data_IF_434269246105
#
_entry.id   IF_434269246105
#
_cell.length_a   1.000
_cell.length_b   1.000
_cell.length_c   1.000
_cell.angle_alpha   90.00
_cell.angle_beta   90.00
_cell.angle_gamma   90.00
#
_symmetry.space_group_name_H-M   'P 1'
#
loop_
_entity.id
_entity.type
_entity.pdbx_description
1 polymer ?
#
# COMPACT_ATOMS: atom_id res chain seq x y z
N UNK A 1 -26.33 -7.02 -17.77
CA UNK A 1 -26.07 -5.69 -17.13
C UNK A 1 -24.20 -5.35 -17.29
N UNK A 2 -24.36 -3.88 -17.22
CA UNK A 2 -23.02 -3.60 -17.72
C UNK A 2 -22.08 -4.00 -16.49
N UNK A 3 -20.39 -4.37 -16.97
CA UNK A 3 -19.66 -4.34 -15.80
C UNK A 3 -19.26 -3.19 -15.32
N UNK A 4 -18.47 -3.52 -14.05
CA UNK A 4 -17.61 -2.04 -13.27
C UNK A 4 -17.13 -1.20 -14.69
N UNK A 5 -17.06 -0.03 -14.42
CA UNK A 5 -16.15 1.31 -14.93
C UNK A 5 -14.81 0.62 -14.44
N UNK A 6 -13.91 1.51 -15.42
CA UNK A 6 -12.49 1.61 -14.83
C UNK A 6 -12.53 2.34 -13.04
N UNK A 7 -13.46 3.41 -13.21
CA UNK A 7 -13.26 3.79 -12.19
C UNK A 7 -13.92 3.47 -10.68
N UNK A 8 -15.05 2.40 -11.16
CA UNK A 8 -15.63 1.76 -9.83
C UNK A 8 -14.27 0.40 -9.76
N UNK A 9 -14.04 -0.26 -10.43
CA UNK A 9 -12.74 -1.04 -10.10
C UNK A 9 -11.65 -0.45 -9.59
N UNK A 10 -11.06 0.79 -9.58
CA UNK A 10 -10.02 1.20 -8.93
C UNK A 10 -10.54 2.09 -7.55
N UNK A 11 -11.97 1.90 -6.81
CA UNK A 11 -11.99 3.10 -5.92
C UNK A 11 -12.14 1.90 -4.73
N UNK A 12 -11.21 2.02 -3.70
CA UNK A 12 -10.86 1.96 -2.48
C UNK A 12 -11.83 2.52 -0.87
N UNK A 13 -12.05 1.70 -0.47
CA UNK A 13 -13.28 2.51 0.92
C UNK A 13 -12.14 1.74 2.53
N UNK A 14 -12.69 2.79 3.05
CA UNK A 14 -12.36 2.36 4.69
C UNK A 14 -13.97 1.51 4.97
N UNK A 15 -13.48 0.86 6.24
CA UNK A 15 -14.23 0.09 6.87
C UNK A 15 -15.63 0.58 7.40
N UNK A 16 -15.77 1.65 8.00
CA UNK A 16 -17.04 2.79 8.05
C UNK A 16 -17.48 3.38 7.08
N UNK A 17 -16.49 3.41 5.72
CA UNK A 17 -17.37 4.12 4.52
C UNK A 17 -17.43 5.57 4.45
N UNK A 18 -16.66 6.12 5.60
CA UNK A 18 -16.53 7.72 5.50
C UNK A 18 -15.52 8.14 4.55
N UNK A 19 -14.38 7.40 4.12
CA UNK A 19 -13.22 7.99 3.37
C UNK A 19 -13.48 6.48 1.97
N UNK A 20 -13.31 7.46 1.04
CA UNK A 20 -13.06 6.48 -0.26
C UNK A 20 -12.03 7.09 -1.03
N UNK A 21 -11.85 6.23 -1.49
CA UNK A 21 -10.35 6.69 -2.74
C UNK A 21 -10.99 6.19 -3.89
N UNK A 22 -10.03 7.36 -4.55
CA UNK A 22 -10.55 6.92 -6.73
C UNK A 22 -9.12 7.10 -6.72
N UNK A 23 -8.73 5.69 -7.57
CA UNK A 23 -7.65 5.68 -7.85
C UNK A 23 -7.35 5.60 -9.32
N UNK A 24 -6.93 6.32 -10.51
CA UNK A 24 -6.50 6.54 -12.14
C UNK A 24 -6.08 4.93 -12.63
N UNK A 25 -4.86 4.45 -11.83
CA UNK A 25 -4.77 3.13 -12.27
C UNK A 25 -4.01 2.78 -11.01
N UNK A 26 -3.99 1.54 -10.63
CA UNK A 26 -3.25 0.02 -9.74
C UNK A 26 -2.78 -0.58 -10.77
N UNK A 27 -1.12 -0.97 -10.00
CA UNK A 27 -0.02 -1.79 -10.91
C UNK A 27 -0.95 -3.45 -10.27
N UNK A 28 -1.14 -4.30 -10.76
CA UNK A 28 -1.75 -5.49 -10.09
C UNK A 28 -0.38 -5.92 -9.86
N UNK A 29 0.99 -5.21 -10.28
CA UNK A 29 1.68 -6.55 -9.54
C UNK A 29 1.94 -5.57 -8.55
N UNK A 30 0.85 -6.58 -6.89
CA UNK A 30 1.53 -6.09 -5.53
C UNK A 30 2.85 -6.28 -4.88
N UNK A 31 2.83 -5.70 -4.20
CA UNK A 31 4.24 -6.15 -3.27
C UNK A 31 4.18 -6.32 -1.89
N UNK A 32 4.69 -6.92 -0.83
CA UNK A 32 4.86 -7.46 0.38
C UNK A 32 6.37 -6.92 0.90
N UNK A 33 6.24 -6.18 2.33
CA UNK A 33 6.81 -5.76 2.66
C UNK A 33 6.78 -6.34 4.03
N UNK A 34 8.14 -6.55 4.59
CA UNK A 34 8.31 -7.24 5.93
C UNK A 34 9.25 -6.42 6.70
N UNK A 35 9.70 -5.32 6.54
CA UNK A 35 10.13 -4.47 7.75
C UNK A 35 9.17 -4.07 8.54
N UNK A 36 9.90 -3.97 9.87
CA UNK A 36 9.61 -3.62 11.28
C UNK A 36 8.30 -2.15 11.40
N UNK A 37 8.35 -1.49 10.54
CA UNK A 37 7.47 -0.25 10.58
C UNK A 37 6.28 -0.66 9.73
N UNK A 38 6.53 -1.25 8.83
CA UNK A 38 5.27 -2.29 7.95
C UNK A 38 4.59 -3.17 8.76
N UNK A 39 5.15 -4.07 9.52
CA UNK A 39 4.30 -4.97 10.67
C UNK A 39 4.13 -4.24 11.99
N UNK A 40 4.66 -3.28 12.35
CA UNK A 40 4.20 -2.81 13.16
C UNK A 40 2.40 -1.45 13.20
N UNK A 41 2.72 -0.99 11.61
CA UNK A 41 2.00 -0.30 11.55
C UNK A 41 0.51 -1.62 11.05
N UNK A 42 1.01 -2.30 10.86
CA UNK A 42 -0.21 -3.14 9.58
C UNK A 42 -0.29 -4.58 10.83
N UNK A 43 0.45 -4.63 11.61
CA UNK A 43 0.06 -6.38 12.09
C UNK A 43 0.79 -7.16 11.85
N UNK A 44 1.40 -7.47 10.44
CA UNK A 44 1.80 -8.45 10.22
C UNK A 44 3.01 -7.57 8.86
N UNK A 45 3.45 -8.43 7.28
CA UNK A 45 3.43 -8.12 6.13
C UNK A 45 2.54 -7.50 5.76
N UNK A 46 2.92 -6.37 4.85
CA UNK A 46 2.35 -5.45 4.47
C UNK A 46 2.36 -5.10 2.65
N UNK A 47 0.62 -6.04 2.67
CA UNK A 47 0.56 -5.94 1.06
C UNK A 47 0.06 -4.55 0.64
N UNK A 48 0.39 -4.11 -0.41
CA UNK A 48 0.75 -2.67 -1.24
C UNK A 48 0.43 -3.14 -2.44
N UNK A 49 -0.33 -2.28 -3.62
CA UNK A 49 -0.32 -1.40 -4.53
C UNK A 49 0.01 -0.81 -4.85
N UNK A 50 0.94 -0.34 -5.96
CA UNK A 50 1.32 1.02 -6.57
C UNK A 50 0.16 1.68 -7.19
N UNK A 51 -0.10 2.93 -6.45
CA UNK A 51 -1.19 3.67 -6.87
C UNK A 51 -0.75 5.26 -7.69
N UNK A 52 0.60 5.37 -7.91
CA UNK A 52 0.81 6.72 -8.62
C UNK A 52 0.35 7.59 -7.62
N UNK A 53 0.40 9.12 -8.54
CA UNK A 53 0.14 9.95 -7.95
C UNK A 53 -1.14 10.92 -7.97
N UNK A 54 -2.30 10.05 -9.41
CA UNK A 54 -3.53 10.15 -9.76
C UNK A 54 -4.87 9.90 -8.45
N UNK A 55 -4.57 10.44 -7.21
CA UNK A 55 -5.17 9.72 -6.41
C UNK A 55 -6.17 10.83 -5.53
N UNK A 56 -7.67 10.74 -5.35
CA UNK A 56 -8.64 11.26 -5.26
C UNK A 56 -9.38 10.74 -4.09
N UNK A 57 -9.26 11.77 -3.09
CA UNK A 57 -10.21 11.24 -1.93
C UNK A 57 -11.08 11.97 -1.56
N UNK A 58 -12.61 10.91 -1.19
CA UNK A 58 -13.33 11.92 -0.23
C UNK A 58 -13.77 11.60 1.32
N UNK A 59 -14.35 12.56 1.89
CA UNK A 59 -13.91 12.55 2.88
C UNK A 59 -12.49 13.03 3.82
N UNK A 60 -11.74 13.35 3.65
CA UNK A 60 -10.31 13.80 3.81
C UNK A 60 -10.90 14.59 4.96
N UNK A 61 -11.95 14.87 5.82
CA UNK A 61 -12.40 15.42 6.93
C UNK A 61 -11.70 14.69 8.07
N UNK A 62 -11.55 13.04 7.93
CA UNK A 62 -11.55 12.18 8.95
C UNK A 62 -10.09 11.33 8.34
N UNK A 63 -9.16 12.20 7.14
CA UNK A 63 -8.20 11.05 6.88
C UNK A 63 -7.03 12.14 7.61
N UNK A 64 -6.06 11.10 8.16
CA UNK A 64 -4.87 11.82 8.96
C UNK A 64 -3.63 11.27 8.60
N UNK A 65 -2.67 12.15 8.52
CA UNK A 65 -1.07 11.07 7.82
C UNK A 65 -0.24 11.25 9.37
N UNK A 66 0.57 10.94 9.66
CA UNK A 66 1.37 10.67 10.13
C UNK A 66 2.95 10.47 9.67
N UNK A 67 3.76 11.08 10.15
CA UNK A 67 5.09 10.90 9.51
C UNK A 67 6.42 10.31 9.90
N UNK A 68 6.26 8.84 9.13
CA UNK A 68 6.41 7.61 9.75
C UNK A 68 8.17 7.29 9.74
N UNK A 69 8.22 8.22 8.70
CA UNK A 69 9.87 8.73 8.36
C UNK A 69 9.76 10.01 7.57
N UNK A 70 12.07 10.35 7.38
CA UNK A 70 12.03 11.27 6.58
C UNK A 70 11.47 10.77 4.51
N UNK A 71 11.11 9.85 4.86
CA UNK A 71 10.46 9.66 3.15
C UNK A 71 9.19 9.40 2.80
N UNK A 72 8.33 9.18 3.64
CA UNK A 72 6.86 8.66 3.41
C UNK A 72 6.39 8.98 4.78
N UNK A 73 4.77 9.36 4.72
CA UNK A 73 4.09 9.57 5.55
C UNK A 73 3.09 8.56 5.05
N UNK A 74 1.79 8.03 6.77
CA UNK A 74 1.01 6.58 6.09
C UNK A 74 -0.57 7.43 6.78
N UNK A 75 -1.41 6.92 5.56
CA UNK A 75 -2.47 7.40 6.24
C UNK A 75 -3.53 7.12 6.40
N UNK A 76 -4.46 7.20 7.63
CA UNK A 76 -5.48 6.31 8.29
C UNK A 76 -6.96 6.79 8.00
N UNK A 77 -7.91 6.90 8.25
CA UNK A 77 -9.17 7.30 9.09
C UNK A 77 -9.35 7.13 10.45
N UNK A 78 -9.40 8.45 10.46
CA UNK A 78 -9.55 8.44 12.29
C UNK A 78 -10.90 8.40 12.42
N UNK A 79 -12.07 7.66 12.19
CA UNK A 79 -12.96 7.72 12.24
C UNK A 79 -13.39 5.91 12.36
N UNK A 80 -12.20 5.13 11.78
CA UNK A 80 -12.64 3.77 12.19
C UNK A 80 -11.02 3.36 11.90
N UNK A 81 -10.77 3.89 11.89
CA UNK A 81 -8.76 3.38 11.94
C UNK A 81 -8.19 2.56 10.75
N UNK A 82 -9.03 1.96 9.30
CA UNK A 82 -8.38 1.93 8.37
C UNK A 82 -7.16 2.50 7.58
N UNK A 83 -5.66 1.56 7.83
CA UNK A 83 -4.92 1.96 7.23
C UNK A 83 -5.19 2.83 5.53
N UNK A 84 -5.15 3.34 5.03
CA UNK A 84 -5.29 4.08 3.38
C UNK A 84 -3.90 4.29 2.79
N UNK A 85 -2.91 4.81 3.00
CA UNK A 85 -1.74 4.80 2.38
C UNK A 85 -0.35 4.81 3.03
N UNK A 86 0.45 4.80 2.21
CA UNK A 86 1.33 5.02 2.34
C UNK A 86 2.10 6.18 1.36
N UNK A 87 2.59 7.27 1.68
CA UNK A 87 2.56 8.33 0.27
C UNK A 87 4.62 8.89 0.43
N UNK A 88 4.82 8.65 -0.65
CA UNK A 88 6.43 9.38 -0.78
C UNK A 88 6.60 10.63 -0.57
N UNK A 89 7.39 11.52 0.25
CA UNK A 89 7.34 12.67 0.17
C UNK A 89 7.86 13.05 -1.27
N UNK A 90 9.03 12.71 -1.61
CA UNK A 90 9.70 13.42 -2.75
C UNK A 90 8.62 13.21 -4.43
N UNK A 91 7.91 12.08 -4.23
CA UNK A 91 7.61 12.05 -5.58
C UNK A 91 5.82 11.86 -5.63
N UNK A 92 5.44 11.84 -4.05
CA UNK A 92 4.19 12.48 -4.24
C UNK A 92 3.19 10.95 -4.31
N UNK A 93 3.96 9.59 -4.81
CA UNK A 93 3.12 8.75 -5.09
C UNK A 93 2.87 7.79 -3.80
N UNK A 94 1.22 7.34 -4.11
CA UNK A 94 0.75 6.47 -3.15
C UNK A 94 0.97 4.71 -3.38
N UNK A 95 1.00 4.38 -2.12
CA UNK A 95 0.92 2.57 -1.96
C UNK A 95 -0.06 2.57 -1.39
N UNK A 96 -1.10 1.41 -1.41
CA UNK A 96 -2.32 1.53 -0.70
C UNK A 96 -2.48 -0.20 -0.01
N UNK A 97 -2.73 -0.15 0.83
CA UNK A 97 -2.88 -1.80 1.12
C UNK A 97 -4.23 -2.32 0.37
N UNK A 98 -3.74 -3.56 -0.31
CA UNK A 98 -4.06 -4.62 -1.29
C UNK A 98 -5.96 -4.48 -1.22
N UNK A 99 -6.17 -5.01 0.46
CA UNK A 99 -7.22 -5.33 1.07
C UNK A 99 -8.43 -4.10 1.14
N UNK A 100 -8.06 -3.18 0.34
CA UNK A 100 -9.01 -1.77 0.41
C UNK A 100 -9.70 -2.18 -0.30
N UNK A 101 -9.02 -3.07 -1.62
CA UNK A 101 -9.91 -2.44 -2.97
C UNK A 101 -10.71 -4.07 -2.95
N UNK A 102 -12.01 -4.06 -3.51
CA UNK A 102 -12.84 -4.78 -3.80
C UNK A 102 -12.62 -5.97 -5.25
N UNK A 103 -12.35 -5.35 -5.79
CA UNK A 103 -11.96 -5.95 -7.41
C UNK A 103 -10.72 -6.92 -7.18
N UNK A 104 -10.33 -7.97 -7.25
CA UNK A 104 -8.98 -8.40 -6.62
C UNK A 104 -8.29 -9.40 -8.19
N UNK A 105 -8.64 -8.63 -9.31
CA UNK A 105 -9.15 -9.46 -10.31
C UNK A 105 -7.32 -9.19 -10.77
N UNK A 106 -6.69 -9.80 -11.31
CA UNK A 106 -5.56 -9.51 -12.29
C UNK A 106 -4.48 -9.86 -10.82
N UNK A 107 -4.60 -9.21 -9.63
CA UNK A 107 -3.72 -9.46 -8.55
C UNK A 107 -3.03 -10.09 -8.48
N UNK A 108 -1.45 -10.22 -8.32
CA UNK A 108 -0.61 -11.07 -8.35
C UNK A 108 0.79 -10.19 -7.69
N UNK A 109 0.99 -11.56 -6.20
CA UNK A 109 2.61 -11.40 -5.52
C UNK A 109 3.36 -10.87 -6.60
N UNK A 110 4.40 -9.61 -6.73
CA UNK A 110 5.50 -9.56 -7.57
C UNK A 110 6.72 -9.83 -6.57
N UNK A 111 7.07 -9.44 -5.10
CA UNK A 111 8.15 -9.04 -4.82
C UNK A 111 7.65 -8.93 -3.14
N UNK A 112 8.86 -9.57 -2.83
CA UNK A 112 8.68 -9.04 -1.32
C UNK A 112 10.00 -8.17 -0.90
N UNK A 113 10.12 -7.23 0.04
CA UNK A 113 11.17 -6.19 -0.07
C UNK A 113 10.93 -6.86 1.61
N UNK A 114 12.44 -6.17 1.94
CA UNK A 114 12.89 -6.51 3.37
C UNK A 114 12.44 -8.55 3.33
N UNK A 115 13.08 -9.01 2.60
CA UNK A 115 13.29 -10.22 2.66
C UNK A 115 13.81 -10.33 4.37
N UNK A 116 15.26 -10.28 4.85
CA UNK A 116 15.95 -10.49 5.34
C UNK A 116 15.58 -10.32 6.76
N UNK A 117 14.33 -9.18 6.76
CA UNK A 117 13.67 -8.43 7.88
C UNK A 117 12.64 -10.01 8.31
N UNK A 118 12.11 -10.09 8.02
CA UNK A 118 10.93 -11.13 8.01
C UNK A 118 11.64 -12.29 9.08
N UNK A 119 10.49 -12.24 9.74
CA UNK A 119 10.32 -12.91 11.08
C UNK A 119 10.38 -14.26 10.74
N UNK A 120 10.71 -15.90 11.63
CA UNK A 120 10.67 -17.06 11.55
C UNK A 120 9.45 -17.15 11.26
N UNK A 121 8.46 -16.66 11.71
CA UNK A 121 7.07 -17.29 12.68
C UNK A 121 6.25 -16.93 11.49
N UNK A 122 6.39 -16.53 10.06
CA UNK A 122 5.67 -16.72 8.95
C UNK A 122 6.61 -17.00 7.68
N UNK A 123 5.96 -17.63 6.74
CA UNK A 123 6.53 -17.42 5.24
C UNK A 123 5.29 -17.55 4.04
N UNK A 124 5.10 -17.26 3.23
CA UNK A 124 4.23 -17.83 1.74
C UNK A 124 5.14 -18.40 0.89
N UNK A 125 3.78 -19.94 0.42
CA UNK A 125 4.13 -20.33 -0.07
C UNK A 125 4.54 -20.05 -2.03
N UNK A 126 3.98 -18.61 -2.40
CA UNK A 126 4.61 -17.93 -3.13
C UNK A 126 6.01 -17.57 -3.60
N UNK A 127 6.24 -17.78 -4.95
CA UNK A 127 7.16 -17.85 -5.16
C UNK A 127 7.76 -16.42 -5.73
N UNK A 128 8.50 -15.76 -5.40
CA UNK A 128 8.67 -13.88 -5.91
C UNK A 128 10.45 -13.77 -5.70
N UNK A 129 10.53 -13.19 -6.92
CA UNK A 129 11.76 -12.17 -6.08
C UNK A 129 11.96 -11.55 -4.90
N UNK A 130 12.78 -11.49 -4.22
CA UNK A 130 13.12 -11.06 -2.67
C UNK A 130 14.07 -9.73 -2.73
N UNK A 131 13.98 -8.70 -1.97
CA UNK A 131 15.24 -7.85 -1.77
C UNK A 131 15.55 -7.49 0.00
N UNK A 132 16.99 -7.57 0.12
CA UNK A 132 17.26 -7.18 1.30
C UNK A 132 17.25 -5.92 1.52
N UNK A 133 16.94 -5.54 2.72
CA UNK A 133 17.42 -3.92 3.25
C UNK A 133 18.41 -3.29 2.66
N UNK A 134 19.78 -3.77 2.48
CA UNK A 134 20.85 -3.34 1.43
C UNK A 134 20.39 -2.54 0.26
N UNK A 135 19.98 -4.29 -0.63
CA UNK A 135 19.46 -3.92 -1.78
C UNK A 135 18.60 -2.70 -2.15
N UNK A 136 17.75 -2.70 -0.88
CA UNK A 136 16.41 -1.53 -1.77
C UNK A 136 16.90 0.12 -1.41
N UNK A 137 17.93 -0.06 0.12
CA UNK A 137 18.62 1.06 0.13
C UNK A 137 19.50 1.52 -1.67
N UNK A 138 19.90 0.62 -1.94
CA UNK A 138 21.15 1.21 -3.42
C UNK A 138 19.90 0.96 -4.34
N UNK A 139 18.65 0.51 -4.08
CA UNK A 139 17.80 0.27 -5.61
C UNK A 139 17.49 1.94 -5.40
N UNK A 140 16.43 2.01 -4.19
CA UNK A 140 15.83 3.48 -3.94
C UNK A 140 16.71 4.57 -3.51
N UNK A 141 17.82 4.46 -3.86
CA UNK A 141 18.89 6.02 -3.32
C UNK A 141 18.28 7.10 -3.71
N UNK A 142 18.18 7.41 -4.91
CA UNK A 142 17.54 8.43 -5.49
C UNK A 142 15.85 9.11 -4.87
N UNK A 143 15.20 8.22 -4.12
CA UNK A 143 13.85 8.81 -4.03
C UNK A 143 13.56 8.79 -2.79
N UNK A 144 14.39 8.78 -1.51
CA UNK A 144 15.09 8.95 -0.43
C UNK A 144 15.75 10.04 0.28
#
# INVERSE_FOLDING_TARGET
>A
MKGMSELDKNVASCLCGSVKVHVASIDPKFTVCHCGRCRTWGGGPLFMVQCGTDVKFEGTAVVKEYDSSPWASRGFCSNCGTHLFARFKKTGSYNMPVGLFPNTEGLVMSMQYFSDLRPAYYCFSNETPEMTEAEIRAHFASEV
#
